data_IF_648385539114
#
_entry.id   IF_648385539114
#
_cell.length_a   1.000
_cell.length_b   1.000
_cell.length_c   1.000
_cell.angle_alpha   90.00
_cell.angle_beta   90.00
_cell.angle_gamma   90.00
#
_symmetry.space_group_name_H-M   'P 1'
#
loop_
_entity.id
_entity.type
_entity.pdbx_description
1 polymer ?
#
# COMPACT_ATOMS: atom_id res chain seq x y z
N UNK A 1 16.85 -19.48 3.83
CA UNK A 1 16.97 -18.06 4.13
C UNK A 1 16.99 -17.40 5.67
N UNK A 2 18.40 -16.75 5.92
CA UNK A 2 18.73 -15.60 6.90
C UNK A 2 17.41 -14.98 7.43
N UNK A 3 17.76 -14.75 8.48
CA UNK A 3 17.19 -13.09 8.76
C UNK A 3 16.90 -11.87 8.24
N UNK A 4 18.54 -11.93 7.54
CA UNK A 4 19.06 -10.77 6.42
C UNK A 4 18.29 -11.20 5.15
N UNK A 5 18.22 -11.80 4.91
CA UNK A 5 17.16 -12.50 3.44
C UNK A 5 15.81 -12.10 3.62
N UNK A 6 15.30 -12.16 4.84
CA UNK A 6 14.10 -11.98 5.31
C UNK A 6 13.85 -9.97 5.46
N UNK A 7 14.54 -9.65 5.79
CA UNK A 7 14.46 -8.54 6.08
C UNK A 7 14.85 -7.57 4.81
N UNK A 8 15.87 -8.24 4.07
CA UNK A 8 15.89 -7.54 2.53
C UNK A 8 14.48 -7.75 1.62
N UNK A 9 14.22 -9.26 1.78
CA UNK A 9 12.98 -9.26 0.97
C UNK A 9 11.79 -8.26 1.37
N UNK A 10 11.37 -8.21 2.79
CA UNK A 10 10.74 -7.38 3.57
C UNK A 10 10.71 -5.79 2.87
N UNK A 11 12.08 -5.05 2.93
CA UNK A 11 12.65 -3.96 2.17
C UNK A 11 12.21 -3.57 0.68
N UNK A 12 12.33 -4.94 -0.34
CA UNK A 12 12.07 -4.08 -1.44
C UNK A 12 10.30 -4.49 -1.49
N UNK A 13 9.90 -5.43 -0.97
CA UNK A 13 8.10 -5.21 -1.12
C UNK A 13 7.97 -4.10 -0.17
N UNK A 14 8.14 -3.21 0.58
CA UNK A 14 7.55 -2.49 1.19
C UNK A 14 7.99 -0.79 -0.08
N UNK A 15 9.21 -1.06 -0.79
CA UNK A 15 9.58 0.09 -1.66
C UNK A 15 8.65 -0.25 -2.97
N UNK A 16 8.46 -1.35 -3.59
CA UNK A 16 7.90 -1.47 -4.38
C UNK A 16 6.69 -1.03 -4.12
N UNK A 17 5.93 -1.86 -3.00
CA UNK A 17 4.37 -0.96 -2.92
C UNK A 17 4.40 0.16 -2.68
N UNK A 18 5.71 1.12 -2.04
CA UNK A 18 5.90 2.60 -2.40
C UNK A 18 5.80 2.89 -3.29
N UNK A 19 6.69 2.75 -4.51
CA UNK A 19 6.38 2.94 -5.91
C UNK A 19 5.04 3.17 -6.58
N UNK A 20 4.82 1.66 -6.01
CA UNK A 20 3.46 1.68 -7.05
C UNK A 20 2.20 2.66 -6.32
N UNK A 21 2.31 2.37 -5.10
CA UNK A 21 1.18 3.84 -4.58
C UNK A 21 1.45 4.95 -5.20
N UNK A 22 2.51 5.48 -5.09
CA UNK A 22 3.00 7.04 -5.68
C UNK A 22 3.02 7.00 -7.17
N UNK A 23 2.97 5.96 -7.74
CA UNK A 23 2.45 5.80 -9.42
C UNK A 23 1.16 6.45 -9.82
N UNK A 24 0.45 5.62 -8.11
CA UNK A 24 -0.95 5.76 -8.61
C UNK A 24 -1.67 7.48 -7.94
N UNK A 25 -1.00 7.51 -7.08
CA UNK A 25 -1.42 8.58 -5.79
C UNK A 25 -1.04 10.16 -6.67
N UNK A 26 0.37 10.19 -7.38
CA UNK A 26 0.76 11.47 -7.57
C UNK A 26 -0.43 12.12 -9.13
N UNK A 27 -0.24 11.20 -9.81
CA UNK A 27 -1.78 11.16 -11.01
C UNK A 27 -3.12 11.57 -10.50
N UNK A 28 -3.61 10.80 -9.34
CA UNK A 28 -5.09 10.71 -8.86
C UNK A 28 -4.66 12.18 -7.98
N UNK A 29 -3.42 13.17 -7.43
CA UNK A 29 -3.99 14.56 -7.01
C UNK A 29 -3.91 15.53 -8.46
N UNK A 30 -3.72 15.01 -9.74
CA UNK A 30 -3.69 16.50 -10.70
C UNK A 30 -4.60 15.82 -11.55
N UNK A 31 -5.16 14.65 -12.15
CA UNK A 31 -6.23 14.42 -13.05
C UNK A 31 -6.27 13.33 -12.46
N UNK A 32 -7.82 13.54 -11.58
CA UNK A 32 -8.42 12.15 -10.28
C UNK A 32 -8.95 11.47 -11.38
N UNK A 33 -10.15 11.83 -12.32
CA UNK A 33 -10.91 10.97 -12.93
C UNK A 33 -10.15 10.28 -14.14
N UNK A 34 -8.83 10.80 -14.64
CA UNK A 34 -8.22 9.55 -15.32
C UNK A 34 -8.06 8.53 -14.55
N UNK A 35 -7.25 8.25 -13.25
CA UNK A 35 -6.96 7.43 -11.98
C UNK A 35 -8.21 6.65 -12.10
N UNK A 36 -9.09 7.12 -11.36
CA UNK A 36 -10.48 6.58 -11.11
C UNK A 36 -10.71 6.18 -12.35
N UNK A 37 -10.78 6.27 -13.62
CA UNK A 37 -11.61 5.25 -15.05
C UNK A 37 -10.67 4.10 -14.93
N UNK A 38 -8.90 4.54 -14.96
CA UNK A 38 -8.16 3.55 -15.14
C UNK A 38 -8.10 2.24 -13.84
N UNK A 39 -8.93 2.62 -12.82
CA UNK A 39 -8.97 1.72 -11.98
C UNK A 39 -10.71 1.18 -11.67
N UNK A 40 -10.99 1.15 -13.18
CA UNK A 40 -12.82 0.49 -12.69
C UNK A 40 -13.42 0.99 -11.99
N UNK A 41 -13.23 2.54 -11.53
CA UNK A 41 -14.61 3.72 -11.45
C UNK A 41 -15.03 4.53 -12.36
N UNK A 42 -16.32 4.84 -12.31
CA UNK A 42 -17.19 6.24 -12.79
C UNK A 42 -16.21 7.50 -12.58
N UNK A 43 -16.03 8.07 -13.67
CA UNK A 43 -15.49 9.49 -13.44
C UNK A 43 -16.36 10.20 -12.22
N UNK A 44 -16.00 11.45 -11.67
CA UNK A 44 -16.40 11.93 -10.29
C UNK A 44 -16.83 13.68 -11.18
N UNK A 45 -18.06 14.17 -10.65
CA UNK A 45 -17.90 15.77 -10.67
C UNK A 45 -17.13 16.73 -9.49
N UNK A 46 -16.73 15.66 -8.22
CA UNK A 46 -16.17 16.76 -7.80
C UNK A 46 -14.90 16.16 -7.83
N UNK A 47 -13.85 16.14 -7.96
CA UNK A 47 -12.75 15.86 -7.71
C UNK A 47 -11.75 16.08 -6.77
N UNK A 48 -12.05 16.96 -5.71
CA UNK A 48 -11.64 16.96 -4.74
C UNK A 48 -11.30 16.18 -3.93
N UNK A 49 -12.43 15.47 -3.15
CA UNK A 49 -12.00 13.62 -2.45
C UNK A 49 -11.12 12.81 -3.10
N UNK A 50 -11.08 12.58 -4.55
CA UNK A 50 -10.02 11.43 -5.02
C UNK A 50 -8.70 12.05 -5.07
N UNK A 51 -9.13 13.18 -5.19
CA UNK A 51 -7.40 14.35 -5.13
C UNK A 51 -6.77 14.24 -3.51
N UNK A 52 -7.65 14.41 -2.74
CA UNK A 52 -7.40 14.27 -1.86
C UNK A 52 -6.90 12.74 -0.95
N UNK A 53 -7.22 11.89 -1.28
CA UNK A 53 -7.54 10.64 -1.36
C UNK A 53 -5.49 10.02 -1.74
N UNK A 54 -5.38 10.66 -2.50
CA UNK A 54 -3.70 10.67 -3.21
C UNK A 54 -2.95 11.61 -2.39
N UNK A 55 -3.25 12.17 -1.80
CA UNK A 55 -2.21 13.36 -0.76
C UNK A 55 -2.05 12.25 0.48
N UNK A 56 -3.33 11.56 0.80
CA UNK A 56 -3.01 10.66 1.92
C UNK A 56 -2.42 9.60 1.74
N UNK A 57 -2.71 8.95 0.53
CA UNK A 57 -2.07 7.99 -0.06
C UNK A 57 -0.24 8.18 -0.21
N UNK A 58 0.10 9.11 -0.82
CA UNK A 58 1.52 10.18 -0.57
C UNK A 58 2.26 10.43 0.92
N UNK A 59 1.37 10.21 1.84
CA UNK A 59 1.96 10.58 3.11
C UNK A 59 1.97 9.17 3.20
N UNK A 60 0.89 8.43 3.58
CA UNK A 60 0.83 7.22 3.89
C UNK A 60 2.22 6.34 3.31
N UNK A 61 2.35 6.01 2.25
CA UNK A 61 3.82 5.69 1.42
C UNK A 61 5.07 6.05 2.41
N UNK A 62 4.97 7.35 2.35
CA UNK A 62 6.27 8.21 3.10
C UNK A 62 6.29 7.87 4.50
N UNK A 63 5.42 7.31 5.10
CA UNK A 63 5.90 6.68 6.32
C UNK A 63 5.65 5.22 6.73
N UNK A 64 5.60 4.42 5.68
CA UNK A 64 5.89 3.30 5.33
C UNK A 64 7.67 2.90 5.24
N UNK A 65 8.75 4.39 5.51
CA UNK A 65 9.58 3.85 4.40
C UNK A 65 10.52 3.72 5.90
N UNK A 66 10.11 4.15 6.83
CA UNK A 66 11.42 3.74 8.12
C UNK A 66 10.88 2.01 8.48
N UNK A 67 9.83 1.20 8.08
CA UNK A 67 9.77 -0.36 7.99
C UNK A 67 10.67 -0.76 6.87
N UNK A 68 11.06 -0.11 5.57
CA UNK A 68 11.85 -0.99 4.35
C UNK A 68 13.45 -0.66 5.21
N UNK A 69 13.88 0.66 5.84
CA UNK A 69 14.79 0.91 5.83
C UNK A 69 15.46 -0.59 7.20
N UNK A 70 14.73 -0.60 8.31
CA UNK A 70 15.05 -1.33 9.40
C UNK A 70 13.97 -1.99 9.79
N UNK A 71 13.17 -3.16 9.44
CA UNK A 71 11.90 -3.65 9.60
C UNK A 71 11.91 -4.39 11.18
N UNK A 72 13.68 -4.42 11.78
CA UNK A 72 13.75 -4.95 13.26
C UNK A 72 13.46 -4.12 14.20
N UNK A 73 14.22 -2.80 13.56
CA UNK A 73 13.94 -1.38 14.93
C UNK A 73 12.88 -0.95 14.56
N UNK A 74 12.19 -0.43 13.32
CA UNK A 74 10.75 -0.20 13.28
C UNK A 74 9.89 -1.04 13.21
N UNK A 75 9.50 -2.41 14.52
CA UNK A 75 8.51 -3.24 14.30
C UNK A 75 7.15 -2.65 14.30
N UNK A 76 6.79 -1.88 14.90
CA UNK A 76 5.92 -1.08 15.21
C UNK A 76 5.23 -0.50 13.41
N UNK A 77 5.76 0.03 13.09
CA UNK A 77 5.50 0.38 12.00
C UNK A 77 5.68 -0.05 10.89
N UNK A 78 6.74 -1.20 11.00
CA UNK A 78 6.61 -2.94 9.67
C UNK A 78 5.03 -3.36 10.10
N UNK A 79 4.77 -3.38 11.11
CA UNK A 79 3.12 -4.00 11.22
C UNK A 79 1.74 -3.29 11.12
N UNK A 80 2.22 -1.95 11.07
CA UNK A 80 1.89 -1.08 10.37
C UNK A 80 0.81 -0.99 9.26
N UNK A 81 1.98 -1.07 8.69
CA UNK A 81 2.56 -1.19 7.24
C UNK A 81 1.54 -2.68 6.82
N UNK A 82 1.90 -3.00 7.25
CA UNK A 82 0.73 -4.41 6.44
C UNK A 82 -0.53 -4.39 7.04
N UNK A 83 -0.73 -4.41 8.11
CA UNK A 83 -2.59 -3.97 8.61
C UNK A 83 -3.19 -2.85 7.47
N UNK A 84 -2.25 -1.29 7.30
CA UNK A 84 -2.63 -1.18 6.62
C UNK A 84 -2.95 -1.50 4.82
N UNK A 85 -2.54 -1.85 4.65
CA UNK A 85 -2.85 -3.00 2.87
C UNK A 85 -4.16 -4.05 3.34
N UNK A 86 -4.26 -4.43 4.36
CA UNK A 86 -5.36 -5.47 5.01
C UNK A 86 -6.71 -4.55 5.07
N UNK A 87 -6.41 -3.14 5.65
CA UNK A 87 -7.56 -2.41 5.91
C UNK A 87 -8.11 -1.68 4.38
N UNK A 88 -7.08 -1.37 3.23
CA UNK A 88 -7.18 -1.73 1.80
C UNK A 88 -8.12 -2.28 1.05
N UNK A 89 -7.89 -3.60 1.70
CA UNK A 89 -8.08 -4.82 0.92
C UNK A 89 -9.92 -4.80 1.33
N UNK A 90 -10.11 -4.60 2.86
CA UNK A 90 -11.29 -4.62 3.37
C UNK A 90 -12.14 -3.78 2.57
N UNK A 91 -11.38 -2.56 2.32
CA UNK A 91 -12.36 -1.68 1.97
C UNK A 91 -12.87 -1.09 0.93
N UNK A 92 -11.78 -1.63 -0.13
CA UNK A 92 -12.25 -1.97 -1.88
C UNK A 92 -12.91 -3.42 -1.90
N UNK A 93 -12.97 -4.23 -1.32
CA UNK A 93 -13.95 -5.61 -1.49
C UNK A 93 -15.64 -5.62 -0.71
N UNK A 94 -15.28 -4.79 0.41
CA UNK A 94 -16.73 -4.64 1.23
C UNK A 94 -17.58 -3.27 1.33
N UNK A 95 -16.54 -2.29 0.81
CA UNK A 95 -17.32 -0.64 0.90
C UNK A 95 -17.58 -0.46 -0.66
N UNK A 96 -16.65 -0.54 -1.71
CA UNK A 96 -16.64 -0.13 -2.87
C UNK A 96 -15.78 -1.09 -3.77
N UNK A 97 -16.42 -2.41 -3.59
CA UNK A 97 -15.86 -3.64 -4.86
C UNK A 97 -15.95 -3.21 -6.06
N UNK A 98 -16.54 -1.77 -6.58
CA UNK A 98 -16.00 -1.44 -8.04
C UNK A 98 -14.52 -1.09 -8.16
N UNK A 99 -13.73 -1.03 -7.32
CA UNK A 99 -12.21 -1.03 -6.93
C UNK A 99 -11.82 -1.81 -7.20
N UNK A 100 -11.85 -3.79 -7.11
CA UNK A 100 -11.37 -4.88 -7.20
C UNK A 100 -9.80 -4.77 -7.29
N UNK A 101 -9.24 -3.91 -8.30
CA UNK A 101 -8.30 -4.34 -9.10
C UNK A 101 -6.93 -3.27 -8.29
N UNK A 102 -7.59 -2.27 -6.96
CA UNK A 102 -7.19 -1.83 -5.78
C UNK A 102 -7.22 -2.75 -4.63
N UNK A 103 -8.08 -3.32 -4.33
CA UNK A 103 -8.13 -4.72 -3.33
C UNK A 103 -7.02 -5.94 -3.93
N UNK A 104 -6.77 -6.24 -4.73
CA UNK A 104 -5.79 -7.35 -5.35
C UNK A 104 -4.78 -7.51 -4.88
N UNK A 105 -3.94 -5.70 -5.14
CA UNK A 105 -3.25 -4.90 -5.46
C UNK A 105 -3.06 -4.76 -3.92
N UNK A 106 -3.44 -4.16 -2.79
CA UNK A 106 -3.01 -4.55 -2.07
C UNK A 106 -3.14 -5.41 -0.71
N UNK A 107 -3.85 -6.36 -1.26
CA UNK A 107 -4.14 -7.98 -0.85
C UNK A 107 -2.52 -8.95 -1.44
N UNK A 108 -2.20 -8.61 -2.46
CA UNK A 108 -0.55 -9.00 -2.83
C UNK A 108 0.24 -8.60 -2.03
N UNK A 109 0.26 -7.05 -1.72
CA UNK A 109 1.06 -6.55 -0.59
C UNK A 109 1.44 -7.28 0.61
N UNK A 110 0.13 -6.79 1.44
CA UNK A 110 -0.43 -7.20 2.73
C UNK A 110 0.05 -8.88 2.54
N UNK A 111 -0.22 -9.46 1.41
CA UNK A 111 0.09 -11.36 1.88
C UNK A 111 2.04 -11.27 2.36
N UNK A 112 2.33 -10.90 1.21
CA UNK A 112 3.75 -10.92 0.79
C UNK A 112 4.37 -10.21 2.26
N UNK A 113 4.23 -8.55 2.41
CA UNK A 113 4.93 -7.88 3.15
C UNK A 113 4.39 -8.89 4.61
N UNK A 114 3.27 -9.76 4.79
CA UNK A 114 3.28 -9.97 6.27
C UNK A 114 4.08 -11.69 6.67
N UNK A 115 3.68 -12.12 5.41
CA UNK A 115 4.51 -13.21 5.27
C UNK A 115 5.96 -12.93 5.79
N UNK A 116 6.69 -12.18 5.05
CA UNK A 116 8.21 -11.86 4.87
C UNK A 116 8.21 -11.81 6.92
N UNK A 117 7.80 -10.37 7.15
CA UNK A 117 7.48 -9.89 8.59
C UNK A 117 7.70 -11.19 9.55
N UNK A 118 6.18 -12.30 9.29
CA UNK A 118 6.61 -13.11 10.18
C UNK A 118 7.36 -14.15 10.26
N UNK A 119 8.20 -14.40 8.94
CA UNK A 119 9.25 -14.99 8.82
C UNK A 119 10.28 -14.00 9.61
N UNK A 120 10.28 -13.25 9.57
CA UNK A 120 11.33 -12.68 10.70
C UNK A 120 11.23 -12.78 12.31
N UNK A 121 10.30 -12.62 12.41
CA UNK A 121 10.29 -12.93 13.95
C UNK A 121 10.08 -14.17 14.59
N UNK A 122 10.02 -14.94 14.09
CA UNK A 122 9.72 -15.97 14.28
C UNK A 122 11.37 -16.82 14.31
N UNK A 123 12.45 -16.54 13.79
CA UNK A 123 13.86 -17.07 13.94
C UNK A 123 14.64 -15.86 14.87
#
# INVERSE_FOLDING_TARGET
>A
MTKADYATGFRLMVLLGVVANLALAIPAVFVPNAVITLVGGAPVAETVWPAFAGWLLILLSLFYLPAALDPGRYRIIAVLTVLARFAGVVFFTLLYPQFLLLALFDLFFGVTQGALLLALGRR
#
